data_IF_592986296208
#
_entry.id   IF_592986296208
#
_cell.length_a   1.000
_cell.length_b   1.000
_cell.length_c   1.000
_cell.angle_alpha   90.00
_cell.angle_beta   90.00
_cell.angle_gamma   90.00
#
_symmetry.space_group_name_H-M   'P 1'
#
loop_
_entity.id
_entity.type
_entity.pdbx_description
1 polymer ?
#
# COMPACT_ATOMS: atom_id res chain seq x y z
N UNK A 1 -32.79 -6.96 -75.17
CA UNK A 1 -31.79 -7.57 -74.94
C UNK A 1 -31.53 -6.66 -73.94
N UNK A 2 -31.43 -6.92 -72.49
CA UNK A 2 -31.84 -6.38 -71.24
C UNK A 2 -30.05 -6.10 -70.65
N UNK A 3 -29.60 -5.16 -70.52
CA UNK A 3 -28.69 -4.53 -69.80
C UNK A 3 -28.24 -5.53 -68.77
N UNK A 4 -27.36 -6.30 -68.25
CA UNK A 4 -26.88 -6.58 -67.21
C UNK A 4 -25.87 -5.57 -66.86
N UNK A 5 -26.62 -5.35 -66.03
CA UNK A 5 -25.20 -4.14 -64.85
C UNK A 5 -24.37 -5.18 -64.37
N UNK A 6 -23.38 -4.85 -64.38
CA UNK A 6 -22.18 -5.73 -63.34
C UNK A 6 -22.13 -5.45 -62.03
N UNK A 7 -22.94 -5.92 -61.68
CA UNK A 7 -22.90 -5.55 -59.71
C UNK A 7 -22.22 -6.94 -59.28
N UNK A 8 -21.54 -7.58 -58.97
CA UNK A 8 -20.32 -8.35 -58.73
C UNK A 8 -18.69 -8.45 -59.06
N UNK A 9 -17.76 -8.33 -58.15
CA UNK A 9 -18.01 -8.73 -56.93
C UNK A 9 -16.49 -8.36 -55.96
N UNK A 10 -16.28 -6.87 -55.60
CA UNK A 10 -15.30 -6.46 -54.51
C UNK A 10 -15.64 -6.47 -53.19
N UNK A 11 -15.58 -7.55 -52.45
CA UNK A 11 -15.84 -7.54 -51.22
C UNK A 11 -14.60 -6.27 -50.62
N UNK A 12 -15.43 -5.53 -49.84
CA UNK A 12 -14.56 -3.91 -49.20
C UNK A 12 -13.60 -4.60 -48.43
N UNK A 13 -12.56 -5.04 -48.68
CA UNK A 13 -11.14 -5.87 -47.88
C UNK A 13 -10.51 -4.61 -47.27
N UNK A 14 -10.15 -4.66 -45.41
CA UNK A 14 -9.10 -3.68 -45.79
C UNK A 14 -8.11 -4.23 -46.49
N UNK A 15 -7.37 -2.99 -46.75
CA UNK A 15 -5.90 -2.91 -47.70
C UNK A 15 -5.07 -3.27 -46.89
N UNK A 16 -4.11 -4.15 -46.95
CA UNK A 16 -3.27 -4.92 -46.14
C UNK A 16 -2.20 -3.27 -45.94
N UNK A 17 -1.98 -3.26 -44.51
CA UNK A 17 -1.43 -2.10 -43.47
C UNK A 17 -2.23 -0.66 -43.66
N UNK A 18 -3.55 -0.62 -44.36
CA UNK A 18 -4.54 0.36 -44.16
C UNK A 18 -5.37 0.43 -43.07
N UNK A 19 -4.84 -0.13 -42.00
CA UNK A 19 -5.32 -0.82 -40.82
C UNK A 19 -4.35 -0.32 -39.21
N UNK A 20 -3.06 0.28 -39.77
CA UNK A 20 -1.72 0.24 -38.75
C UNK A 20 -2.04 1.45 -37.86
N UNK A 21 -2.51 1.48 -37.19
CA UNK A 21 -2.64 2.36 -36.11
C UNK A 21 -0.86 2.86 -35.96
N UNK A 22 -0.90 4.59 -35.92
CA UNK A 22 0.46 4.80 -34.96
C UNK A 22 1.28 3.86 -34.01
N UNK A 23 2.15 3.09 -34.40
CA UNK A 23 3.06 2.52 -33.14
C UNK A 23 3.66 3.65 -31.84
N UNK A 24 4.22 2.96 -31.14
CA UNK A 24 4.73 3.78 -30.31
C UNK A 24 6.32 4.23 -30.25
N UNK A 25 6.93 3.04 -31.52
CA UNK A 25 8.02 3.04 -32.32
C UNK A 25 8.11 4.14 -33.37
N UNK A 26 6.70 4.76 -33.71
CA UNK A 26 6.78 5.38 -34.91
C UNK A 26 7.18 6.91 -34.89
N UNK A 27 6.81 7.32 -33.41
CA UNK A 27 7.69 8.66 -33.44
C UNK A 27 8.11 8.32 -31.78
N UNK A 28 9.31 7.89 -31.38
CA UNK A 28 9.60 7.69 -29.97
C UNK A 28 10.31 8.98 -29.21
N UNK A 29 10.12 8.90 -28.23
CA UNK A 29 9.77 10.42 -27.23
C UNK A 29 8.80 10.82 -27.09
N UNK A 30 8.08 10.94 -28.47
CA UNK A 30 6.32 11.17 -27.72
C UNK A 30 5.87 11.21 -26.61
N UNK A 31 6.04 10.04 -26.51
CA UNK A 31 5.06 9.26 -25.29
C UNK A 31 5.50 10.19 -24.10
N UNK A 32 6.94 9.89 -24.13
CA UNK A 32 7.90 10.05 -22.58
C UNK A 32 7.60 11.71 -22.57
N UNK A 33 7.93 12.60 -23.41
CA UNK A 33 7.72 14.19 -23.79
C UNK A 33 6.25 14.25 -23.19
N UNK A 34 5.14 13.74 -23.64
CA UNK A 34 3.59 13.42 -23.44
C UNK A 34 3.71 13.30 -21.47
N UNK A 35 4.06 12.33 -20.92
CA UNK A 35 4.53 11.35 -19.62
C UNK A 35 4.70 12.61 -18.84
N UNK A 36 6.12 13.48 -19.53
CA UNK A 36 6.30 14.38 -18.60
C UNK A 36 5.52 15.71 -18.29
N UNK A 37 4.90 16.55 -19.51
CA UNK A 37 3.92 17.04 -19.95
C UNK A 37 3.01 16.84 -18.99
N UNK A 38 2.14 15.87 -18.90
CA UNK A 38 1.34 15.22 -17.84
C UNK A 38 1.75 15.42 -16.46
N UNK A 39 2.43 15.08 -15.74
CA UNK A 39 3.17 15.41 -14.45
C UNK A 39 3.43 16.82 -14.24
N UNK A 40 3.67 18.00 -15.41
CA UNK A 40 3.05 19.76 -14.95
C UNK A 40 2.02 19.65 -14.11
N UNK A 41 0.67 19.27 -14.76
CA UNK A 41 -0.44 19.28 -14.71
C UNK A 41 -0.81 19.73 -13.02
N UNK A 42 -1.61 20.99 -12.92
CA UNK A 42 -2.21 20.85 -11.91
C UNK A 42 -3.14 20.13 -11.04
N UNK A 43 -4.67 19.86 -12.06
CA UNK A 43 -5.52 19.15 -11.79
C UNK A 43 -5.21 17.41 -11.83
N UNK A 44 -5.36 16.99 -10.66
CA UNK A 44 -5.50 15.44 -10.75
C UNK A 44 -6.35 14.62 -12.24
N UNK A 45 -7.62 14.91 -12.36
CA UNK A 45 -7.80 14.72 -13.42
C UNK A 45 -8.00 14.85 -14.59
N UNK A 46 -6.66 15.97 -14.98
CA UNK A 46 -6.02 16.43 -16.76
C UNK A 46 -4.88 15.18 -16.51
N UNK A 47 -4.25 15.29 -15.16
CA UNK A 47 -3.06 14.38 -15.49
C UNK A 47 -3.13 12.72 -15.65
N UNK A 48 -4.34 12.58 -15.03
CA UNK A 48 -4.76 10.94 -15.09
C UNK A 48 -5.85 10.96 -16.74
N UNK A 49 -6.18 11.91 -17.46
CA UNK A 49 -6.47 11.70 -18.63
C UNK A 49 -5.65 11.53 -19.34
N UNK A 50 -4.52 12.66 -19.49
CA UNK A 50 -3.46 12.40 -20.30
C UNK A 50 -2.31 11.34 -20.44
N UNK A 51 -2.13 10.20 -19.30
CA UNK A 51 -1.72 9.34 -18.90
C UNK A 51 -2.79 8.27 -19.26
N UNK A 52 -3.74 7.97 -18.93
CA UNK A 52 -4.64 7.19 -19.68
C UNK A 52 -4.55 7.22 -21.05
N UNK A 53 -4.36 8.38 -21.78
CA UNK A 53 -4.36 8.27 -23.08
C UNK A 53 -2.42 8.02 -23.96
N UNK A 54 -1.88 7.90 -22.85
CA UNK A 54 -0.55 7.45 -23.54
C UNK A 54 -0.79 5.83 -23.22
N UNK A 55 -0.88 5.75 -21.87
CA UNK A 55 -0.97 3.99 -21.89
C UNK A 55 -2.33 3.10 -22.62
N UNK A 56 -2.99 3.76 -23.73
CA UNK A 56 -4.13 3.44 -24.50
C UNK A 56 -3.06 3.04 -25.90
N UNK A 57 -2.50 4.07 -25.90
CA UNK A 57 -1.25 3.43 -26.80
C UNK A 57 -0.06 2.78 -26.53
N UNK A 58 0.37 2.81 -25.74
CA UNK A 58 1.46 2.18 -24.94
C UNK A 58 1.25 1.55 -23.92
N UNK A 59 0.63 0.41 -23.76
CA UNK A 59 0.10 -0.13 -21.98
C UNK A 59 1.34 -0.22 -21.14
N UNK A 60 2.77 -0.38 -21.60
CA UNK A 60 4.00 -0.30 -20.67
C UNK A 60 5.02 0.52 -20.94
N UNK A 61 4.02 1.39 -21.36
CA UNK A 61 5.21 3.16 -20.91
C UNK A 61 5.66 3.24 -19.33
N UNK A 62 6.60 3.51 -19.37
CA UNK A 62 7.25 3.10 -18.35
C UNK A 62 6.76 4.71 -17.32
N UNK A 63 7.40 5.39 -17.84
CA UNK A 63 7.24 7.16 -17.25
C UNK A 63 5.55 7.16 -16.93
N UNK A 64 4.71 7.34 -18.46
CA UNK A 64 3.50 7.09 -17.68
C UNK A 64 2.87 6.37 -16.12
N UNK A 65 3.37 5.13 -16.46
CA UNK A 65 3.16 4.06 -15.40
C UNK A 65 4.01 4.75 -13.99
N UNK A 66 4.97 5.34 -14.31
CA UNK A 66 5.79 5.95 -12.73
C UNK A 66 4.82 7.31 -12.53
N UNK A 67 4.56 8.32 -13.25
CA UNK A 67 3.55 9.43 -13.04
C UNK A 67 2.30 8.81 -12.44
N UNK A 68 1.67 7.95 -13.03
CA UNK A 68 0.61 7.49 -12.43
C UNK A 68 0.58 7.22 -11.34
N UNK A 69 0.99 5.84 -10.64
CA UNK A 69 1.39 5.37 -9.75
C UNK A 69 1.21 5.93 -8.65
N UNK A 70 3.19 6.99 -8.59
CA UNK A 70 2.72 7.99 -7.97
C UNK A 70 2.17 8.74 -7.21
N UNK A 71 1.27 9.26 -8.10
CA UNK A 71 0.35 10.29 -7.70
C UNK A 71 -0.86 9.82 -7.37
N UNK A 72 -1.41 8.23 -7.86
CA UNK A 72 -2.49 8.20 -7.39
C UNK A 72 -2.43 7.22 -5.66
N UNK A 73 -1.09 6.50 -5.41
CA UNK A 73 -0.94 6.16 -4.59
C UNK A 73 -0.44 7.43 -3.31
N UNK A 74 -0.22 9.00 -3.81
CA UNK A 74 0.09 10.39 -2.81
C UNK A 74 -1.41 10.00 -2.64
N UNK A 75 -2.24 10.21 -3.60
CA UNK A 75 -3.51 10.76 -3.29
C UNK A 75 -4.22 9.92 -2.01
N UNK A 76 -4.48 8.58 -2.49
CA UNK A 76 -4.61 7.60 -1.57
C UNK A 76 -3.84 7.83 -0.07
N UNK A 77 -3.10 8.14 -0.09
CA UNK A 77 -2.04 8.69 1.54
C UNK A 77 -2.87 9.77 1.78
N UNK A 78 -2.67 10.90 1.38
CA UNK A 78 -4.04 12.22 1.50
C UNK A 78 -5.20 11.62 1.77
N UNK A 79 -5.76 11.06 1.36
CA UNK A 79 -7.51 10.40 2.06
C UNK A 79 -7.47 10.04 3.25
N UNK A 80 -6.20 8.79 3.52
CA UNK A 80 -5.57 8.76 4.77
C UNK A 80 -5.87 9.62 5.76
N UNK A 81 -4.54 10.66 4.71
CA UNK A 81 -4.53 12.15 6.40
C UNK A 81 -6.12 12.33 6.78
N UNK A 82 -6.59 12.78 5.61
CA UNK A 82 -7.87 13.71 6.07
C UNK A 82 -8.73 12.54 7.21
N UNK A 83 -8.55 11.54 6.83
CA UNK A 83 -9.64 10.39 7.54
C UNK A 83 -9.54 10.23 9.07
N UNK A 84 -7.81 9.89 9.29
CA UNK A 84 -7.20 9.87 10.34
C UNK A 84 -7.44 11.67 11.62
N UNK A 85 -7.34 12.17 10.50
CA UNK A 85 -7.28 13.97 10.94
C UNK A 85 -6.24 14.48 12.01
N UNK A 86 -4.69 13.64 11.92
CA UNK A 86 -3.71 13.68 12.72
C UNK A 86 -3.02 14.90 11.63
N UNK A 87 -2.13 15.55 12.98
CA UNK A 87 -1.45 16.75 11.97
C UNK A 87 0.27 16.31 12.49
N UNK A 88 0.48 15.83 11.08
CA UNK A 88 2.16 15.22 11.97
C UNK A 88 2.94 15.97 10.57
N UNK A 89 4.09 16.52 11.45
CA UNK A 89 5.03 17.49 10.58
C UNK A 89 6.19 16.68 10.15
N UNK A 90 7.01 15.43 10.60
CA UNK A 90 7.55 14.65 9.54
C UNK A 90 6.80 13.79 8.71
N UNK A 91 7.43 14.01 7.55
CA UNK A 91 6.95 13.88 6.27
C UNK A 91 7.27 11.99 5.95
N UNK A 92 7.92 11.49 6.22
CA UNK A 92 8.41 10.23 6.86
C UNK A 92 7.42 9.57 7.88
N UNK A 93 6.81 9.95 9.09
CA UNK A 93 5.87 9.53 9.98
C UNK A 93 5.25 9.68 9.43
N UNK A 94 4.39 10.91 8.60
CA UNK A 94 3.38 11.48 7.89
C UNK A 94 2.97 10.01 7.26
N UNK A 95 3.95 9.66 6.34
CA UNK A 95 3.59 8.26 5.51
C UNK A 95 3.64 7.11 5.43
N UNK A 96 4.23 6.58 7.13
CA UNK A 96 4.27 5.65 7.76
C UNK A 96 2.64 5.10 8.56
N UNK A 97 2.32 6.50 9.03
CA UNK A 97 0.63 7.02 9.29
C UNK A 97 -0.41 6.74 8.57
N UNK A 98 0.09 7.28 7.71
CA UNK A 98 -1.06 7.17 6.24
C UNK A 98 -0.97 5.62 5.77
N UNK A 99 -0.01 5.03 5.84
CA UNK A 99 0.31 3.97 5.29
C UNK A 99 -0.82 2.60 6.18
N UNK A 100 0.00 3.18 7.40
CA UNK A 100 -1.02 2.58 8.48
C UNK A 100 -2.76 2.11 8.96
N UNK A 101 -2.90 3.72 8.54
CA UNK A 101 -4.58 3.98 8.32
C UNK A 101 -4.77 2.95 7.26
N UNK A 102 -4.12 3.09 6.28
CA UNK A 102 -5.00 2.07 5.26
C UNK A 102 -5.20 0.58 5.36
N UNK A 103 -3.52 0.01 6.16
CA UNK A 103 -3.42 -1.22 6.44
C UNK A 103 -4.23 -1.98 7.71
N UNK A 104 -4.25 -1.25 8.76
CA UNK A 104 -5.91 -1.24 9.63
C UNK A 104 -6.76 -1.45 9.10
N UNK A 105 -7.55 -0.20 8.38
CA UNK A 105 -8.55 -0.75 7.22
C UNK A 105 -9.07 -1.60 7.28
N UNK A 106 -8.33 -2.28 5.88
CA UNK A 106 -8.20 -3.14 5.35
C UNK A 106 -7.91 -4.67 6.24
N UNK A 107 -7.93 -4.75 7.41
CA UNK A 107 -7.73 -5.62 8.56
C UNK A 107 -9.44 -5.83 9.07
N UNK A 108 -9.74 -4.35 9.82
CA UNK A 108 -11.13 -4.30 10.70
C UNK A 108 -12.31 -3.97 9.60
N UNK A 109 -12.26 -3.04 9.06
CA UNK A 109 -13.20 -2.23 8.22
C UNK A 109 -13.81 -2.87 6.84
N UNK A 110 -14.26 -4.24 6.79
CA UNK A 110 -14.69 -4.71 5.73
C UNK A 110 -14.67 -3.99 4.61
N UNK A 111 -15.32 -2.89 4.94
CA UNK A 111 -16.58 -1.73 4.10
C UNK A 111 -15.94 -0.66 3.37
N UNK A 112 -14.58 -0.52 3.58
CA UNK A 112 -14.28 1.12 3.71
C UNK A 112 -13.69 1.31 2.41
N UNK A 113 -12.42 0.03 1.82
CA UNK A 113 -12.09 0.61 0.63
C UNK A 113 -12.68 -0.20 -0.88
N UNK A 114 -13.51 -1.20 -0.75
CA UNK A 114 -13.98 -1.78 -2.11
C UNK A 114 -15.77 -1.66 -2.14
N UNK A 115 -16.16 -1.50 -0.75
CA UNK A 115 -18.08 -1.41 -1.04
C UNK A 115 -18.40 0.26 -1.16
N UNK A 116 -17.30 0.99 -0.96
CA UNK A 116 -17.22 2.74 -2.02
C UNK A 116 -17.60 3.02 -2.89
N UNK A 117 -17.36 1.73 -4.02
CA UNK A 117 -18.34 1.49 -5.29
C UNK A 117 -19.99 1.19 -5.13
N UNK A 118 -20.46 2.69 -5.26
CA UNK A 118 -21.69 3.71 -5.49
C UNK A 118 -21.45 2.83 -7.46
N UNK A 119 -22.08 2.28 -7.83
CA UNK A 119 -22.35 2.48 -9.70
C UNK A 119 -22.92 3.85 -10.06
N UNK A 120 -22.53 4.57 -9.68
CA UNK A 120 -23.04 6.07 -10.10
C UNK A 120 -22.51 6.99 -9.69
N UNK A 121 -22.29 8.37 -9.97
CA UNK A 121 -22.34 9.85 -9.91
C UNK A 121 -21.60 10.49 -9.09
N UNK A 122 -20.26 10.25 -8.20
CA UNK A 122 -19.83 10.92 -7.07
C UNK A 122 -19.11 11.74 -8.52
N UNK A 123 -18.99 13.48 -8.06
CA UNK A 123 -18.44 14.21 -8.51
C UNK A 123 -16.52 14.18 -8.68
N UNK A 124 -16.23 13.29 -7.59
CA UNK A 124 -14.85 12.95 -7.63
C UNK A 124 -14.63 11.17 -6.89
N UNK A 125 -13.13 11.08 -7.66
CA UNK A 125 -13.19 9.06 -7.63
C UNK A 125 -13.31 8.78 -5.75
N UNK A 126 -13.48 8.26 -5.49
CA UNK A 126 -13.04 7.48 -4.07
C UNK A 126 -11.99 6.71 -3.90
N UNK A 127 -11.30 6.18 -2.80
CA UNK A 127 -10.39 5.54 -2.52
C UNK A 127 -10.01 4.22 -3.10
N UNK A 128 -11.51 3.54 -3.52
CA UNK A 128 -11.48 2.09 -4.08
C UNK A 128 -11.37 2.63 -5.60
N UNK A 129 -11.96 3.74 -6.36
CA UNK A 129 -11.52 4.32 -7.79
C UNK A 129 -10.12 3.94 -8.05
N UNK A 130 -9.37 4.52 -6.90
CA UNK A 130 -7.94 5.17 -7.08
C UNK A 130 -7.12 3.66 -6.65
N UNK A 131 -6.99 2.82 -5.70
CA UNK A 131 -7.09 1.52 -5.93
C UNK A 131 -6.94 0.60 -6.76
N UNK A 132 -8.19 0.09 -7.51
CA UNK A 132 -8.15 -0.23 -8.68
C UNK A 132 -7.36 0.28 -10.19
N UNK A 133 -6.93 1.60 -9.85
CA UNK A 133 -6.15 1.79 -10.91
C UNK A 133 -4.85 1.51 -10.60
N UNK A 134 -4.29 2.17 -9.34
CA UNK A 134 -3.03 1.31 -8.67
C UNK A 134 -2.52 -0.04 -9.48
N UNK A 135 -3.72 -0.93 -8.70
CA UNK A 135 -3.05 -1.89 -9.01
C UNK A 135 -2.58 -2.30 -10.31
N UNK A 136 -3.08 -2.47 -11.24
CA UNK A 136 -2.74 -2.53 -12.69
C UNK A 136 -1.50 -1.96 -13.76
N UNK A 137 -1.15 -0.83 -12.98
CA UNK A 137 -0.31 0.41 -12.97
C UNK A 137 0.98 -0.71 -12.10
N UNK A 138 0.79 -0.62 -10.85
CA UNK A 138 1.80 -1.37 -10.21
C UNK A 138 2.12 -2.57 -10.97
N UNK A 139 1.36 -3.52 -11.42
CA UNK A 139 1.49 -4.64 -11.34
C UNK A 139 2.06 -4.94 -13.19
N UNK A 140 1.73 -3.92 -14.05
CA UNK A 140 2.97 -3.76 -15.01
C UNK A 140 4.23 -3.04 -14.77
N UNK A 141 4.57 -2.66 -13.71
CA UNK A 141 6.05 -1.55 -13.12
C UNK A 141 6.36 -3.17 -12.95
N UNK A 142 6.03 -3.39 -11.62
CA UNK A 142 6.40 -5.17 -11.11
C UNK A 142 7.41 -5.71 -12.05
N UNK A 143 6.12 -6.31 -13.31
CA UNK A 143 6.67 -7.25 -14.02
C UNK A 143 7.74 -6.55 -15.54
N UNK A 144 8.08 -5.30 -15.87
CA UNK A 144 8.36 -4.67 -16.79
C UNK A 144 9.84 -4.52 -15.93
N UNK A 145 9.97 -4.34 -14.84
CA UNK A 145 11.10 -3.38 -14.08
C UNK A 145 11.21 -3.83 -12.67
N UNK A 146 11.39 -4.77 -12.56
CA UNK A 146 11.49 -6.06 -11.12
C UNK A 146 12.50 -5.29 -10.23
N UNK A 147 13.49 -4.41 -10.54
CA UNK A 147 14.45 -3.71 -10.49
C UNK A 147 14.23 -2.77 -9.31
N UNK A 148 12.78 -1.99 -9.70
CA UNK A 148 12.41 -0.87 -8.93
C UNK A 148 11.97 -1.64 -7.79
N UNK A 149 12.31 -1.92 -6.71
CA UNK A 149 11.75 -2.59 -5.51
C UNK A 149 10.67 -1.22 -5.15
N UNK A 150 10.56 -0.02 -4.63
CA UNK A 150 9.87 0.58 -4.61
C UNK A 150 8.21 0.35 -5.08
N UNK A 151 8.30 -0.03 -6.43
CA UNK A 151 6.98 -0.51 -7.25
C UNK A 151 6.64 -1.33 -6.65
N UNK A 152 7.36 -2.46 -5.88
CA UNK A 152 6.72 -3.45 -5.76
C UNK A 152 6.49 -4.23 -4.18
N UNK A 153 7.15 -3.16 -3.28
CA UNK A 153 6.93 -2.30 -1.92
C UNK A 153 5.39 -1.89 -1.96
N UNK A 154 5.38 -1.50 -2.97
CA UNK A 154 4.07 -0.60 -3.12
C UNK A 154 2.76 -1.67 -3.78
N UNK A 155 2.87 -2.32 -4.75
CA UNK A 155 2.45 -3.12 -5.22
C UNK A 155 1.87 -4.24 -3.85
N UNK A 156 2.74 -4.77 -3.31
CA UNK A 156 2.41 -5.70 -2.08
C UNK A 156 1.37 -5.24 -0.85
N UNK A 157 1.62 -3.84 -1.01
CA UNK A 157 0.92 -2.95 0.23
C UNK A 157 -0.77 -2.46 -0.56
N UNK A 158 -0.94 -1.97 -1.92
CA UNK A 158 -2.15 -2.11 -2.48
C UNK A 158 -2.82 -3.08 -2.56
N UNK A 159 -2.14 -4.78 -2.96
CA UNK A 159 -2.95 -5.54 -3.00
C UNK A 159 -3.34 -6.10 -1.19
N UNK A 160 -2.49 -6.09 -0.23
CA UNK A 160 -2.95 -6.32 1.12
C UNK A 160 -4.43 -4.88 1.60
N UNK A 161 -3.68 -3.98 1.04
CA UNK A 161 -5.82 -3.05 1.18
C UNK A 161 -6.98 -3.26 -0.08
N UNK A 162 -6.60 -4.00 -0.84
CA UNK A 162 -7.38 -4.06 -1.71
C UNK A 162 -7.75 -6.06 -1.45
N UNK A 163 -6.73 -6.73 -0.24
CA UNK A 163 -7.50 -7.66 0.81
C UNK A 163 -7.22 -9.16 -0.41
N UNK A 164 -6.34 -9.29 -1.24
CA UNK A 164 -5.63 -9.57 -2.26
C UNK A 164 -4.58 -10.71 -1.39
N UNK A 165 -5.01 -11.65 -0.66
CA UNK A 165 -4.07 -12.26 0.49
C UNK A 165 -2.72 -13.16 -0.45
N UNK A 166 -3.18 -13.78 -1.70
CA UNK A 166 -2.15 -14.52 -2.20
C UNK A 166 -1.39 -14.14 -2.85
N UNK A 167 -1.55 -12.65 -3.61
CA UNK A 167 -0.33 -11.98 -4.54
C UNK A 167 0.12 -10.74 -3.71
N UNK A 168 -0.43 -10.69 -1.98
CA UNK A 168 0.46 -9.89 -1.03
C UNK A 168 1.22 -10.50 -0.55
N UNK A 169 1.32 -11.96 -0.02
CA UNK A 169 1.72 -12.61 0.73
C UNK A 169 3.11 -12.76 -0.21
N UNK A 170 2.45 -13.42 -1.46
CA UNK A 170 4.34 -13.88 -2.17
C UNK A 170 4.97 -12.67 -3.11
N UNK A 171 4.07 -11.28 -2.75
CA UNK A 171 4.87 -10.52 -3.59
C UNK A 171 6.32 -10.16 -2.18
N UNK A 172 6.14 -9.82 -0.85
CA UNK A 172 6.77 -9.78 -0.21
C UNK A 172 7.59 -11.05 0.63
N UNK A 173 7.30 -12.21 0.39
CA UNK A 173 7.94 -13.39 0.39
C UNK A 173 9.08 -13.57 -0.60
N UNK A 174 8.48 -12.98 -1.71
CA UNK A 174 9.81 -12.78 -3.22
C UNK A 174 10.86 -11.49 -2.74
N UNK A 175 10.43 -10.79 -2.13
CA UNK A 175 11.06 -9.81 -2.02
C UNK A 175 12.27 -9.64 -0.51
N UNK A 176 11.55 -10.58 0.54
CA UNK A 176 12.20 -10.74 1.53
C UNK A 176 13.08 -12.36 1.09
N UNK A 177 13.31 -12.98 0.35
CA UNK A 177 14.26 -13.70 -0.68
C UNK A 177 15.14 -13.38 -1.84
N UNK A 178 14.78 -12.04 -2.34
CA UNK A 178 15.90 -11.28 -3.42
C UNK A 178 16.50 -10.31 -2.87
N UNK A 179 16.11 -9.75 -2.22
CA UNK A 179 16.60 -8.82 -1.24
C UNK A 179 17.60 -9.41 -0.43
N UNK A 180 19.51 -8.81 -0.83
CA UNK A 180 20.40 -9.50 0.04
C UNK A 180 20.53 -8.96 1.24
N UNK A 181 21.15 -10.14 2.22
CA UNK A 181 21.10 -9.87 3.79
C UNK A 181 21.85 -8.66 3.99
N UNK A 182 23.03 -7.95 3.07
CA UNK A 182 24.10 -6.85 3.70
C UNK A 182 22.94 -5.79 3.07
N UNK A 183 21.47 -5.84 2.64
CA UNK A 183 20.85 -4.43 2.59
C UNK A 183 19.67 -4.42 3.30
N UNK A 184 20.84 -4.49 4.86
CA UNK A 184 19.77 -4.41 6.26
C UNK A 184 18.49 -3.63 6.46
N UNK A 185 18.92 -2.43 5.74
CA UNK A 185 17.06 -1.25 5.89
C UNK A 185 15.74 -2.07 5.17
N UNK A 186 16.05 -2.34 4.14
CA UNK A 186 15.13 -2.79 2.78
C UNK A 186 14.85 -4.38 3.26
N UNK A 187 16.00 -4.93 3.40
CA UNK A 187 15.39 -6.86 4.35
C UNK A 187 14.51 -6.70 5.44
N UNK A 188 14.33 -5.70 6.50
CA UNK A 188 13.41 -5.50 7.73
C UNK A 188 12.20 -4.91 6.85
N UNK A 189 12.56 -3.91 6.00
CA UNK A 189 11.26 -3.33 5.65
C UNK A 189 10.64 -4.92 4.49
N UNK A 190 11.11 -5.16 3.98
CA UNK A 190 10.29 -6.81 3.37
C UNK A 190 9.78 -7.36 4.46
N UNK A 191 10.96 -7.90 5.48
CA UNK A 191 10.16 -9.16 6.68
C UNK A 191 9.02 -7.90 7.52
N UNK A 192 9.44 -6.94 7.63
CA UNK A 192 7.84 -6.16 8.26
C UNK A 192 6.92 -6.24 7.72
N UNK A 193 6.73 -5.85 6.25
CA UNK A 193 5.60 -5.90 5.07
C UNK A 193 5.40 -7.25 5.18
N UNK A 194 5.56 -8.29 5.25
CA UNK A 194 5.84 -9.80 5.09
C UNK A 194 4.28 -10.24 6.08
N UNK A 195 5.32 -9.87 7.46
CA UNK A 195 4.33 -9.91 9.13
C UNK A 195 3.32 -9.12 8.89
N UNK A 196 2.85 -8.18 8.32
CA UNK A 196 1.58 -7.94 8.43
C UNK A 196 0.95 -8.29 7.23
N UNK A 197 1.63 -8.38 6.02
CA UNK A 197 0.63 -9.38 5.11
C UNK A 197 -0.24 -10.61 6.15
N UNK A 198 0.86 -11.48 6.60
CA UNK A 198 0.20 -12.83 7.47
C UNK A 198 -0.73 -11.93 8.62
N UNK A 199 -0.92 -10.70 9.08
CA UNK A 199 -1.54 -10.38 10.37
C UNK A 199 -3.09 -10.32 9.29
N UNK A 200 -2.59 -9.45 8.73
CA UNK A 200 -4.21 -9.13 7.67
C UNK A 200 -4.61 -10.16 7.12
N UNK A 201 -4.10 -11.49 6.77
CA UNK A 201 -4.96 -12.85 6.06
C UNK A 201 -5.67 -13.14 7.23
N UNK A 202 -4.72 -13.41 8.60
CA UNK A 202 -5.22 -14.08 9.96
C UNK A 202 -6.56 -13.23 10.79
N UNK A 203 -6.41 -12.03 10.67
CA UNK A 203 -7.37 -10.89 10.65
C UNK A 203 -8.39 -11.01 10.09
N UNK A 204 -8.52 -10.99 8.71
CA UNK A 204 -9.70 -11.01 7.78
C UNK A 204 -10.64 -12.55 7.71
N UNK A 205 -9.19 -13.72 7.73
CA UNK A 205 -10.45 -14.84 7.78
C UNK A 205 -10.86 -15.21 8.82
N UNK A 206 -10.45 -14.53 10.48
CA UNK A 206 -10.92 -14.70 11.75
C UNK A 206 -10.38 -15.93 11.98
N UNK A 207 -9.27 -16.50 11.44
CA UNK A 207 -8.68 -17.66 11.96
C UNK A 207 -7.98 -17.71 12.94
N UNK A 208 -7.99 -18.10 14.37
CA UNK A 208 -7.80 -17.63 15.34
C UNK A 208 -6.59 -18.98 15.68
N UNK A 209 -5.19 -18.77 16.14
CA UNK A 209 -3.94 -19.79 15.87
C UNK A 209 -3.45 -20.27 14.76
N UNK A 210 -3.92 -19.74 13.72
CA UNK A 210 -3.23 -19.65 12.30
C UNK A 210 -1.79 -19.97 12.58
N UNK A 211 -1.09 -20.75 12.12
CA UNK A 211 0.61 -20.79 11.63
C UNK A 211 1.19 -19.65 11.28
N UNK A 212 0.29 -18.74 10.39
CA UNK A 212 0.48 -17.75 9.87
C UNK A 212 0.90 -16.13 10.99
N UNK A 213 0.24 -16.64 11.99
CA UNK A 213 0.47 -15.56 13.27
C UNK A 213 1.45 -15.59 13.90
N UNK A 214 2.15 -16.94 13.95
CA UNK A 214 3.58 -16.78 14.35
C UNK A 214 4.59 -16.57 13.74
N UNK A 215 4.55 -16.92 12.41
CA UNK A 215 4.77 -16.60 11.37
C UNK A 215 5.44 -15.07 10.91
N UNK A 216 4.33 -14.59 11.56
CA UNK A 216 4.14 -12.95 11.85
C UNK A 216 5.09 -12.83 12.79
N UNK A 217 4.86 -13.07 13.81
CA UNK A 217 5.82 -12.22 14.86
C UNK A 217 6.94 -12.91 14.79
N UNK A 218 7.90 -13.75 14.08
CA UNK A 218 8.99 -14.19 14.15
C UNK A 218 9.65 -13.31 12.59
N UNK A 219 8.63 -12.63 11.65
CA UNK A 219 9.20 -11.87 11.01
C UNK A 219 9.41 -10.40 11.26
N UNK A 220 8.69 -10.38 11.94
CA UNK A 220 8.61 -9.33 12.64
C UNK A 220 9.79 -8.88 13.83
N UNK A 221 10.12 -9.62 14.31
CA UNK A 221 11.50 -10.21 15.46
C UNK A 221 12.64 -10.30 14.72
N UNK A 222 12.88 -10.75 13.06
CA UNK A 222 13.44 -10.78 12.00
C UNK A 222 14.06 -9.16 11.77
N UNK A 223 12.82 -8.76 10.99
CA UNK A 223 12.51 -7.14 11.35
C UNK A 223 13.44 -6.37 11.83
N UNK A 224 13.57 -6.23 13.57
CA UNK A 224 13.93 -5.67 14.53
C UNK A 224 15.60 -5.95 14.48
N UNK A 225 16.07 -7.42 14.30
CA UNK A 225 17.34 -7.66 14.35
C UNK A 225 17.71 -6.94 13.23
N UNK A 226 17.38 -6.70 12.38
CA UNK A 226 18.13 -5.90 11.11
C UNK A 226 17.81 -4.72 11.06
N UNK A 227 16.75 -4.13 11.70
CA UNK A 227 16.21 -2.40 11.84
C UNK A 227 17.72 -1.64 12.43
N UNK A 228 17.72 -0.57 12.02
CA UNK A 228 19.09 0.21 12.36
C UNK A 228 18.73 1.43 12.54
N UNK A 229 17.22 2.30 12.19
CA UNK A 229 16.24 3.18 12.60
C UNK A 229 15.24 3.23 13.84
N UNK A 230 15.36 4.18 14.63
CA UNK A 230 14.08 4.34 15.86
C UNK A 230 12.82 3.57 15.36
N UNK A 231 12.78 4.48 13.90
CA UNK A 231 11.41 4.50 13.68
C UNK A 231 11.14 2.56 12.77
N UNK A 232 11.72 2.28 12.58
CA UNK A 232 11.76 0.60 12.02
C UNK A 232 11.55 0.03 13.03
N UNK A 233 12.53 0.27 14.38
CA UNK A 233 12.56 -0.41 15.22
C UNK A 233 11.19 -0.44 16.32
N UNK A 234 10.31 0.64 16.34
CA UNK A 234 9.04 0.70 16.55
C UNK A 234 8.14 0.08 15.90
N UNK A 235 7.82 0.07 14.72
CA UNK A 235 7.53 -0.52 13.91
C UNK A 235 7.61 -1.79 14.12
N UNK A 236 8.28 -2.40 14.49
CA UNK A 236 8.60 -4.10 14.43
C UNK A 236 8.25 -4.66 15.80
N UNK A 237 8.54 -3.35 17.17
CA UNK A 237 8.11 -4.36 18.02
C UNK A 237 6.54 -4.06 18.31
N UNK A 238 6.07 -3.01 17.89
CA UNK A 238 4.39 -2.81 17.55
C UNK A 238 3.88 -3.76 16.79
N UNK A 239 4.66 -4.22 15.71
CA UNK A 239 4.11 -5.64 14.85
C UNK A 239 3.92 -7.32 15.20
N UNK A 240 5.32 -6.98 16.81
CA UNK A 240 5.14 -8.07 17.39
C UNK A 240 3.81 -8.07 18.19
N UNK A 241 4.04 -6.85 19.31
CA UNK A 241 2.64 -6.71 20.03
C UNK A 241 1.29 -7.38 19.03
N UNK A 242 0.75 -6.56 18.07
CA UNK A 242 -0.08 -6.90 17.23
C UNK A 242 -0.68 -8.47 17.30
N UNK A 243 0.44 -9.02 16.31
CA UNK A 243 0.46 -10.44 15.88
C UNK A 243 -0.16 -11.09 17.33
N UNK A 244 0.82 -10.75 18.35
CA UNK A 244 0.24 -11.88 19.72
C UNK A 244 -1.00 -12.03 19.90
N UNK A 245 -2.12 -10.71 19.57
CA UNK A 245 -3.43 -10.64 19.85
C UNK A 245 -4.29 -12.18 18.92
N UNK A 246 -3.44 -12.50 17.76
CA UNK A 246 -4.05 -13.75 17.32
C UNK A 246 -3.48 -15.21 17.33
N UNK A 247 -2.21 -15.06 17.95
CA UNK A 247 -1.55 -16.01 18.76
C UNK A 247 -1.77 -16.58 19.56
N UNK A 248 -2.12 -18.29 19.60
CA UNK A 248 -1.90 -19.19 20.55
C UNK A 248 -1.97 -19.01 22.07
N UNK A 249 -0.82 -18.61 22.16
CA UNK A 249 -0.61 -17.61 23.39
C UNK A 249 -0.57 -16.23 23.83
N UNK A 250 -1.82 -15.66 23.15
CA UNK A 250 -2.69 -14.90 23.61
C UNK A 250 -2.53 -14.33 25.01
N UNK A 251 -2.55 -15.39 25.80
CA UNK A 251 -3.07 -15.01 27.01
C UNK A 251 -1.37 -14.28 27.81
N UNK A 252 -0.30 -14.19 27.11
CA UNK A 252 1.10 -13.90 27.08
C UNK A 252 1.51 -12.17 27.64
N UNK A 253 0.50 -11.64 28.49
CA UNK A 253 0.03 -9.95 28.51
C UNK A 253 1.39 -9.73 28.81
N UNK A 254 2.23 -10.48 29.60
CA UNK A 254 3.22 -9.38 29.85
C UNK A 254 3.81 -9.43 28.88
N UNK A 255 4.60 -10.25 28.01
CA UNK A 255 5.13 -10.10 26.51
C UNK A 255 4.64 -9.22 25.97
N UNK A 256 3.27 -9.14 25.66
CA UNK A 256 2.66 -8.01 24.64
C UNK A 256 3.27 -6.36 25.38
N UNK A 257 2.55 -6.70 26.88
CA UNK A 257 3.48 -5.54 27.23
C UNK A 257 4.76 -4.65 27.13
N UNK A 258 5.70 -5.28 27.09
CA UNK A 258 7.08 -5.43 27.09
C UNK A 258 7.18 -4.75 25.79
N UNK A 259 6.65 -5.48 24.48
CA UNK A 259 6.95 -4.91 23.50
C UNK A 259 6.01 -3.66 23.19
N UNK A 260 5.06 -3.09 23.73
CA UNK A 260 4.21 -2.24 23.30
C UNK A 260 5.44 -1.47 24.47
N UNK A 261 6.21 -1.43 25.12
CA UNK A 261 6.74 -0.30 26.02
C UNK A 261 7.90 -0.53 24.71
N UNK A 262 8.78 -1.09 24.68
CA UNK A 262 9.76 -1.12 24.08
C UNK A 262 9.43 0.19 22.42
N UNK A 263 8.06 -0.71 22.02
CA UNK A 263 7.82 0.28 20.90
C UNK A 263 7.72 1.74 21.26
N UNK A 264 6.94 1.85 22.34
CA UNK A 264 6.61 3.16 22.73
C UNK A 264 8.44 4.49 23.28
N UNK A 265 9.22 3.33 23.07
CA UNK A 265 10.67 4.13 23.48
C UNK A 265 11.19 4.16 22.68
N UNK A 266 11.48 3.68 21.30
CA UNK A 266 11.56 3.82 20.22
C UNK A 266 10.94 4.92 19.27
N UNK A 267 9.72 5.23 19.50
CA UNK A 267 8.65 5.97 19.35
C UNK A 267 9.13 7.43 19.73
N UNK A 268 9.59 7.30 20.90
CA UNK A 268 9.65 8.89 21.23
C UNK A 268 11.45 9.02 21.09
N UNK A 269 12.03 8.50 20.50
CA UNK A 269 13.16 9.10 19.39
C UNK A 269 12.82 9.29 17.89
N UNK A 270 12.02 9.00 17.67
CA UNK A 270 11.53 9.67 16.39
C UNK A 270 11.21 11.13 16.03
N UNK A 271 11.98 10.94 14.87
CA UNK A 271 11.55 13.09 14.95
C UNK A 271 10.37 13.38 14.25
N UNK A 272 9.85 14.14 14.96
CA UNK A 272 8.46 14.74 14.15
C UNK A 272 7.41 13.58 15.57
N UNK A 273 7.76 13.08 16.35
CA UNK A 273 6.42 12.40 17.35
C UNK A 273 5.65 13.20 17.94
N UNK A 274 4.73 12.46 18.00
CA UNK A 274 3.72 13.18 18.78
C UNK A 274 2.51 12.28 20.03
N UNK A 275 2.01 12.75 21.09
CA UNK A 275 1.38 12.01 21.89
C UNK A 275 0.19 11.35 21.18
N UNK A 276 -0.08 12.19 20.33
CA UNK A 276 -1.78 11.99 19.62
C UNK A 276 -1.43 10.79 18.49
N UNK A 277 -0.37 11.04 18.05
CA UNK A 277 0.46 10.19 16.93
C UNK A 277 0.82 8.77 17.60
N UNK A 278 1.30 8.97 18.71
CA UNK A 278 1.09 7.31 19.71
C UNK A 278 -0.11 6.63 20.15
N UNK A 279 -1.13 7.78 20.40
CA UNK A 279 -2.01 7.24 21.17
C UNK A 279 -2.74 6.84 19.48
N UNK A 280 -2.49 7.49 18.30
CA UNK A 280 -3.33 6.79 17.30
C UNK A 280 -3.26 4.88 17.11
N UNK A 281 -2.02 4.53 17.43
CA UNK A 281 -1.49 3.26 17.18
C UNK A 281 -2.18 2.07 19.04
N UNK A 282 -2.25 3.04 19.86
CA UNK A 282 -2.47 2.23 20.48
C UNK A 282 -4.46 1.96 20.74
N UNK A 283 -5.52 3.06 20.20
CA UNK A 283 -6.43 3.42 20.28
C UNK A 283 -7.28 3.04 18.88
N UNK A 284 -6.64 2.21 17.94
CA UNK A 284 -7.15 1.27 16.55
C UNK A 284 -7.85 0.53 17.07
N UNK A 285 -8.89 -0.31 16.70
CA UNK A 285 -9.61 -1.26 16.16
C UNK A 285 -8.87 -2.71 17.35
N UNK A 286 -8.74 -3.59 17.16
CA UNK A 286 -8.81 -4.89 17.45
C UNK A 286 -8.06 -4.20 18.84
N UNK A 287 -6.61 -3.71 19.11
CA UNK A 287 -5.63 -3.28 19.79
C UNK A 287 -6.16 -2.73 20.75
N UNK A 288 -7.01 -1.62 20.41
CA UNK A 288 -7.88 -1.10 21.15
C UNK A 288 -8.64 -1.76 22.26
N UNK A 289 -9.62 -2.62 21.28
CA UNK A 289 -10.02 -3.85 22.43
C UNK A 289 -9.41 -4.82 23.29
N UNK A 290 -8.48 -4.35 23.10
CA UNK A 290 -7.47 -5.93 24.32
C UNK A 290 -6.91 -5.02 25.16
N UNK A 291 -6.23 -3.67 24.71
CA UNK A 291 -5.91 -2.88 25.87
C UNK A 291 -6.56 -2.40 27.12
N UNK A 292 -8.00 -2.27 26.50
CA UNK A 292 -9.76 -1.69 27.32
C UNK A 292 -9.33 -2.95 27.78
N UNK A 293 -9.24 -4.11 28.00
CA UNK A 293 -10.11 -4.84 28.62
C UNK A 293 -8.92 -5.50 29.87
N UNK A 294 -7.94 -5.01 29.91
CA UNK A 294 -6.86 -5.71 30.92
C UNK A 294 -6.37 -4.31 31.54
N UNK A 295 -6.15 -4.20 32.97
CA UNK A 295 -6.07 -3.19 33.45
C UNK A 295 -4.33 -3.02 33.61
N UNK A 296 -3.30 -3.89 33.08
CA UNK A 296 -2.34 -4.05 33.28
C UNK A 296 -1.72 -3.03 31.90
N UNK A 297 -2.55 -2.99 31.09
CA UNK A 297 -1.96 -2.27 29.73
C UNK A 297 -2.29 -0.62 30.43
N UNK A 298 -2.96 -0.07 31.42
CA UNK A 298 -3.08 1.40 32.02
C UNK A 298 -1.87 1.70 31.76
N UNK A 299 -0.53 1.59 32.29
CA UNK A 299 0.47 2.36 32.27
C UNK A 299 1.10 2.70 30.96
N UNK A 300 1.19 2.39 30.12
CA UNK A 300 1.04 2.32 28.45
C UNK A 300 -0.46 3.38 27.76
N UNK A 301 -1.31 3.17 28.10
CA UNK A 301 -2.24 4.52 27.73
C UNK A 301 -3.09 5.38 29.02
N UNK A 302 -2.07 5.44 29.65
CA UNK A 302 -2.08 7.12 30.59
C UNK A 302 -1.00 8.03 29.88
N UNK A 303 -1.38 9.35 29.96
CA UNK A 303 -1.30 10.60 29.29
C UNK A 303 -0.06 10.38 29.80
N UNK A 304 1.01 10.99 29.01
CA UNK A 304 2.50 11.30 29.23
C UNK A 304 2.25 12.86 29.93
N UNK A 305 1.90 13.15 30.87
CA UNK A 305 1.80 14.67 31.56
C UNK A 305 2.98 15.75 31.14
N UNK A 306 2.53 16.68 30.27
CA UNK A 306 3.30 17.35 29.74
C UNK A 306 3.57 18.18 30.88
N UNK A 307 5.11 18.18 31.32
CA UNK A 307 6.14 18.90 32.60
C UNK A 307 5.92 20.23 31.66
N UNK A 308 5.36 21.01 31.98
CA UNK A 308 5.19 22.94 31.66
C UNK A 308 6.33 23.18 32.39
N UNK A 309 7.88 23.40 30.97
CA UNK A 309 9.24 23.88 31.82
C UNK A 309 9.12 25.24 30.54
#
# INVERSE_FOLDING_TARGET
VQERIPFTTERSRALPDSIVWWSPADQPGTLTAAAARAASFPELRDRVALLNRILLIDPQQTEALTVLTKHLYTVLLQDAARNHKLVIKDPVLAQIVNEFYWTIAAASDRLDLSLGMEVGGFAQPTSADLLYRLLPALQTLARTHPEQLENRFRLGMAYRWNNDQVPMSETFDALVNEIPADRKGLKAEALLQLAWSRINKVAWNRILHDQDSIRAYDNAKASLELAERPLDKFLAEYTMAYSMIFMPNYGDKGQMLHHLTEAKRWFDEIPGKDDEVWRYFLHRELLKAVLNADPMFQPILAPTEKTSN
#
